data_IF_415285588614
#
_entry.id   IF_415285588614
#
_cell.length_a   1.000
_cell.length_b   1.000
_cell.length_c   1.000
_cell.angle_alpha   90.00
_cell.angle_beta   90.00
_cell.angle_gamma   90.00
#
_symmetry.space_group_name_H-M   'P 1'
#
loop_
_entity.id
_entity.type
_entity.pdbx_description
1 polymer ?
#
# COMPACT_ATOMS: atom_id res chain seq x y z
N UNK A 1 0.42 17.78 5.05
CA UNK A 1 0.35 18.09 3.91
C UNK A 1 1.19 17.05 2.65
N UNK A 2 0.90 16.10 2.09
CA UNK A 2 1.36 14.74 1.45
C UNK A 2 2.32 15.42 0.59
N UNK A 3 3.83 14.81 0.11
CA UNK A 3 4.44 15.74 -1.03
C UNK A 3 3.85 15.05 -2.27
N UNK A 4 2.81 14.35 -2.10
CA UNK A 4 2.09 14.16 -3.91
C UNK A 4 1.15 15.72 -3.62
N UNK A 5 0.57 15.92 -2.39
CA UNK A 5 -0.38 16.90 -3.03
C UNK A 5 0.33 18.35 -2.77
N UNK A 6 1.54 17.93 -2.49
CA UNK A 6 2.79 20.08 -2.97
C UNK A 6 2.77 19.69 -4.18
N UNK A 7 2.86 18.54 -4.89
CA UNK A 7 3.43 18.54 -5.82
C UNK A 7 2.13 18.96 -7.14
N UNK A 8 1.18 18.28 -6.59
CA UNK A 8 -0.14 18.62 -7.92
C UNK A 8 -0.41 20.36 -7.41
N UNK A 9 -0.24 20.80 -6.25
CA UNK A 9 -0.34 22.38 -6.43
C UNK A 9 0.50 23.33 -6.99
N UNK A 10 1.43 22.52 -6.89
CA UNK A 10 2.65 23.15 -7.59
C UNK A 10 2.47 22.84 -9.10
N UNK A 11 2.36 22.57 -9.76
CA UNK A 11 1.75 22.02 -11.45
C UNK A 11 0.50 22.75 -11.35
N UNK A 12 -1.03 22.60 -10.93
CA UNK A 12 -1.63 23.78 -11.31
C UNK A 12 -1.09 25.20 -10.86
N UNK A 13 -0.30 25.68 -9.80
CA UNK A 13 -0.07 27.27 -10.16
C UNK A 13 1.12 27.03 -11.94
N UNK A 14 2.01 26.28 -12.24
CA UNK A 14 2.41 26.26 -13.45
C UNK A 14 1.74 26.48 -14.54
N UNK A 15 0.66 25.59 -14.21
CA UNK A 15 -0.23 25.56 -15.62
C UNK A 15 -1.40 26.21 -15.75
N UNK A 16 -1.40 27.50 -14.42
CA UNK A 16 -2.47 28.72 -14.75
C UNK A 16 -1.72 29.61 -15.93
N UNK A 17 -0.52 30.02 -15.97
CA UNK A 17 -0.03 30.86 -17.15
C UNK A 17 -0.53 30.09 -18.41
N UNK A 18 -0.68 28.92 -19.07
CA UNK A 18 -1.05 28.34 -20.53
C UNK A 18 -1.88 27.82 -20.81
N UNK A 19 -3.15 28.20 -20.60
CA UNK A 19 -4.68 28.17 -21.19
C UNK A 19 -4.84 29.08 -21.80
N UNK A 20 -3.48 29.88 -22.48
CA UNK A 20 -3.61 30.42 -24.02
C UNK A 20 -3.66 29.44 -24.64
N UNK A 21 -4.62 29.01 -25.87
CA UNK A 21 -4.81 28.64 -26.78
C UNK A 21 -3.48 28.31 -27.47
N UNK A 22 -2.87 27.50 -27.45
CA UNK A 22 -1.45 26.29 -28.12
C UNK A 22 -2.35 26.87 -30.04
N UNK A 23 -1.44 27.89 -30.43
CA UNK A 23 -2.56 28.04 -31.76
C UNK A 23 -1.61 26.62 -32.49
N UNK A 24 -2.72 26.15 -32.82
CA UNK A 24 -2.64 24.97 -33.98
C UNK A 24 -2.24 24.82 -35.19
N UNK A 25 -0.53 25.39 -35.45
CA UNK A 25 0.41 25.55 -36.70
C UNK A 25 0.56 23.80 -36.64
N UNK A 26 1.01 23.66 -37.42
CA UNK A 26 1.95 22.20 -37.84
C UNK A 26 2.84 21.62 -37.14
N UNK A 27 3.25 22.11 -35.72
CA UNK A 27 4.39 22.14 -34.93
C UNK A 27 4.04 20.72 -34.51
N UNK A 28 4.80 19.76 -34.72
CA UNK A 28 4.97 18.61 -33.89
C UNK A 28 5.46 18.60 -32.26
N UNK A 29 4.88 18.54 -31.34
CA UNK A 29 4.94 19.16 -30.01
C UNK A 29 5.27 17.68 -29.34
N UNK A 30 6.88 17.06 -29.21
CA UNK A 30 7.34 16.17 -28.69
C UNK A 30 6.96 16.40 -27.77
N UNK A 31 6.01 15.24 -26.39
CA UNK A 31 6.06 15.11 -25.45
C UNK A 31 4.83 16.10 -24.63
N UNK A 32 3.96 16.44 -25.26
CA UNK A 32 2.93 17.00 -24.47
C UNK A 32 2.11 16.71 -23.81
N UNK A 33 1.66 16.58 -22.44
CA UNK A 33 0.76 15.92 -22.24
C UNK A 33 0.19 17.11 -21.10
N UNK A 34 -1.43 17.07 -21.11
CA UNK A 34 -2.56 17.95 -20.48
C UNK A 34 -2.20 17.69 -18.30
N UNK A 35 -2.68 18.87 -18.59
CA UNK A 35 -2.57 18.93 -16.46
C UNK A 35 -3.76 18.17 -15.86
N UNK A 36 -4.52 17.92 -16.54
CA UNK A 36 -6.10 16.31 -15.96
C UNK A 36 -5.11 15.29 -15.80
N UNK A 37 -4.03 14.72 -17.04
CA UNK A 37 -3.46 13.47 -17.23
C UNK A 37 -2.51 13.46 -15.87
N UNK A 38 -1.94 14.38 -15.62
CA UNK A 38 -0.47 14.30 -14.58
C UNK A 38 -1.37 14.07 -12.82
N UNK A 39 -2.61 14.97 -12.85
CA UNK A 39 -3.80 14.94 -11.49
C UNK A 39 -3.84 13.71 -11.27
N UNK A 40 -4.57 12.94 -12.35
CA UNK A 40 -5.02 11.20 -12.60
C UNK A 40 -3.78 10.61 -12.29
N UNK A 41 -2.42 10.95 -12.73
CA UNK A 41 -1.24 9.65 -12.42
C UNK A 41 -0.96 10.04 -10.81
N UNK A 42 -0.81 11.15 -10.23
CA UNK A 42 -0.87 11.86 -9.18
C UNK A 42 -1.59 10.92 -7.59
N UNK A 43 -2.74 11.36 -8.43
CA UNK A 43 -4.09 10.82 -7.34
C UNK A 43 -4.27 9.39 -7.52
N UNK A 44 -3.91 8.79 -8.83
CA UNK A 44 -3.72 7.37 -8.60
C UNK A 44 -2.83 5.84 -7.96
N UNK A 45 -1.49 7.43 -7.44
CA UNK A 45 -0.62 7.20 -6.32
C UNK A 45 -0.79 7.60 -4.71
N UNK A 46 -1.62 8.32 -4.97
CA UNK A 46 -1.76 9.14 -3.75
C UNK A 46 -2.28 7.66 -2.63
N UNK A 47 -2.96 6.63 -3.04
CA UNK A 47 -4.11 5.48 -2.70
C UNK A 47 -2.79 4.49 -2.08
N UNK A 48 -1.75 4.72 -2.43
CA UNK A 48 -0.55 3.75 -2.45
C UNK A 48 0.09 4.00 -0.67
N UNK A 49 0.16 5.15 -0.61
CA UNK A 49 0.60 5.68 0.78
C UNK A 49 -0.11 5.18 1.92
N UNK A 50 -1.31 4.67 1.77
CA UNK A 50 -1.85 4.22 2.81
C UNK A 50 -3.00 3.07 3.05
N UNK A 51 -1.99 1.92 1.74
CA UNK A 51 -2.30 0.36 2.28
C UNK A 51 -1.93 -0.20 3.37
N UNK A 52 -2.01 -0.50 4.05
CA UNK A 52 -2.08 -1.01 5.48
C UNK A 52 -1.85 -2.73 4.77
N UNK A 53 -0.33 -3.01 5.01
CA UNK A 53 0.12 -4.52 4.50
C UNK A 53 -1.03 -5.75 5.16
N UNK A 54 -1.80 -4.86 6.27
CA UNK A 54 -2.65 -5.73 6.88
C UNK A 54 -3.89 -6.37 6.22
N UNK A 55 -4.02 -7.49 5.78
CA UNK A 55 -5.35 -8.03 5.66
C UNK A 55 -6.30 -8.75 6.41
N UNK A 56 -7.29 -8.31 6.63
CA UNK A 56 -7.94 -8.82 7.35
C UNK A 56 -8.73 -10.34 7.31
N UNK A 57 -8.94 -10.95 8.33
CA UNK A 57 -9.04 -12.42 8.70
C UNK A 57 -10.61 -12.87 7.29
N UNK A 58 -11.27 -11.46 7.94
CA UNK A 58 -12.76 -11.43 7.02
C UNK A 58 -12.51 -11.35 5.53
N UNK A 59 -11.85 -10.66 5.34
CA UNK A 59 -11.10 -10.95 3.45
C UNK A 59 -10.95 -12.40 3.47
N UNK A 60 -9.44 -12.20 3.41
CA UNK A 60 -9.03 -13.91 3.35
C UNK A 60 -8.04 -14.50 4.78
N UNK A 61 -7.77 -15.69 4.87
CA UNK A 61 -6.26 -16.23 5.52
C UNK A 61 -5.56 -16.12 4.44
N UNK A 62 -4.29 -16.82 5.06
CA UNK A 62 -3.23 -16.69 4.54
C UNK A 62 -3.43 -17.99 3.62
N UNK A 63 -2.20 -18.71 2.87
CA UNK A 63 -2.85 -19.80 2.22
C UNK A 63 -1.95 -21.29 3.30
N UNK A 64 -2.45 -22.11 3.12
CA UNK A 64 -2.20 -23.46 3.44
C UNK A 64 -0.40 -23.33 3.32
N UNK A 65 0.42 -23.65 4.45
CA UNK A 65 1.78 -23.65 4.25
C UNK A 65 2.31 -24.86 3.95
N UNK A 66 2.86 -25.02 2.68
CA UNK A 66 3.45 -26.60 2.27
C UNK A 66 4.31 -27.23 2.91
N UNK A 67 4.96 -26.51 3.93
CA UNK A 67 5.54 -27.54 5.06
C UNK A 67 5.50 -26.93 6.88
N UNK A 68 5.28 -27.70 7.53
CA UNK A 68 4.87 -26.98 9.08
C UNK A 68 3.89 -25.77 8.85
N UNK A 69 4.60 -24.71 9.50
CA UNK A 69 3.71 -23.17 9.75
C UNK A 69 4.76 -22.05 9.22
N UNK A 70 3.90 -21.00 8.65
CA UNK A 70 4.08 -20.10 8.31
C UNK A 70 4.07 -18.47 8.92
N UNK A 71 4.91 -17.59 9.50
CA UNK A 71 5.20 -16.86 10.19
C UNK A 71 4.51 -15.63 9.45
N UNK A 72 3.62 -14.86 10.50
CA UNK A 72 2.85 -13.50 10.02
C UNK A 72 2.93 -12.30 11.35
N UNK A 73 2.94 -11.31 11.07
CA UNK A 73 2.56 -10.13 12.17
C UNK A 73 0.52 -10.29 12.28
N UNK A 74 0.57 -10.40 12.98
CA UNK A 74 -1.13 -10.99 13.26
C UNK A 74 -1.65 -9.69 14.52
N UNK A 75 -2.67 -9.46 14.57
CA UNK A 75 -3.61 -8.26 15.09
C UNK A 75 -4.79 -9.52 15.55
N UNK A 76 -5.01 -8.92 17.18
CA UNK A 76 -6.08 -9.62 17.81
C UNK A 76 -7.36 -8.66 18.39
N UNK A 77 -8.48 -9.15 18.63
CA UNK A 77 -9.30 -8.33 19.27
C UNK A 77 -9.40 -7.92 20.45
N UNK A 78 -8.16 -8.90 21.50
CA UNK A 78 -8.02 -8.58 22.96
C UNK A 78 -6.72 -8.14 23.05
N UNK A 79 -6.12 -7.65 21.84
CA UNK A 79 -4.41 -7.52 22.59
C UNK A 79 -4.02 -5.96 21.18
N UNK A 80 -4.02 -5.19 22.49
CA UNK A 80 -3.52 -3.98 21.30
C UNK A 80 -2.70 -3.93 20.56
N UNK A 81 -1.16 -4.54 20.86
CA UNK A 81 -0.19 -4.54 20.46
C UNK A 81 0.06 -5.87 19.54
N UNK A 82 -0.01 -5.80 18.08
CA UNK A 82 0.41 -6.80 16.97
C UNK A 82 1.94 -7.41 17.44
N UNK A 83 1.93 -8.47 17.68
CA UNK A 83 2.93 -9.85 17.24
C UNK A 83 3.02 -10.70 16.33
N UNK A 84 4.21 -11.31 16.43
CA UNK A 84 4.18 -12.92 15.18
C UNK A 84 3.45 -14.02 16.00
N UNK A 85 2.89 -14.54 15.08
CA UNK A 85 2.13 -16.08 15.10
C UNK A 85 2.56 -16.34 13.91
N UNK A 86 2.49 -17.92 14.35
CA UNK A 86 1.94 -19.19 12.94
C UNK A 86 1.13 -19.41 12.57
N UNK A 87 0.68 -20.06 11.22
CA UNK A 87 0.01 -20.26 10.48
C UNK A 87 0.04 -21.56 10.23
N UNK A 88 -0.59 -22.65 10.30
CA UNK A 88 -0.42 -24.53 9.71
C UNK A 88 -2.04 -24.34 8.33
N UNK A 89 -2.21 -23.28 8.26
CA UNK A 89 -3.56 -23.67 7.10
C UNK A 89 -4.63 -24.05 7.94
N UNK A 90 -4.95 -24.03 8.99
CA UNK A 90 -5.90 -24.31 10.07
C UNK A 90 -6.06 -23.73 11.05
N UNK A 91 -5.28 -23.27 12.05
CA UNK A 91 -5.06 -22.57 12.93
C UNK A 91 -4.28 -21.58 13.17
N UNK A 92 -3.64 -20.76 14.43
CA UNK A 92 -3.07 -19.93 14.47
C UNK A 92 -2.32 -20.12 15.93
N UNK A 93 -1.23 -20.12 15.81
CA UNK A 93 -0.13 -20.79 17.32
C UNK A 93 0.80 -19.45 17.21
N UNK A 94 1.47 -19.50 19.15
CA UNK A 94 2.09 -18.39 19.47
C UNK A 94 3.82 -18.95 19.47
N UNK A 95 4.93 -18.71 19.98
CA UNK A 95 6.13 -18.85 19.48
C UNK A 95 6.09 -20.32 20.87
N UNK A 96 5.17 -20.75 21.94
CA UNK A 96 4.92 -21.98 22.27
C UNK A 96 3.87 -22.66 22.07
N UNK A 97 3.72 -22.39 20.72
CA UNK A 97 2.62 -23.84 20.28
C UNK A 97 1.39 -24.03 20.61
N UNK A 98 0.84 -22.47 21.31
CA UNK A 98 -0.21 -22.32 22.55
C UNK A 98 -1.48 -21.64 21.06
N UNK A 99 -2.51 -22.28 20.76
CA UNK A 99 -3.47 -21.63 20.06
C UNK A 99 -3.80 -19.82 20.14
N UNK A 100 -4.04 -19.13 19.00
CA UNK A 100 -4.18 -17.66 19.34
C UNK A 100 -5.45 -17.81 18.78
N UNK A 101 -6.18 -17.01 19.70
CA UNK A 101 -7.51 -16.75 19.03
C UNK A 101 -7.89 -15.29 19.03
N UNK A 102 -9.13 -15.44 18.27
CA UNK A 102 -9.67 -13.69 17.92
C UNK A 102 -8.45 -12.98 17.23
N UNK A 103 -8.30 -13.74 16.27
CA UNK A 103 -6.93 -12.64 15.10
C UNK A 103 -8.21 -12.13 14.31
N UNK A 104 -7.88 -10.86 14.20
CA UNK A 104 -8.72 -10.05 13.27
C UNK A 104 -8.05 -9.70 11.44
N UNK A 105 -6.57 -9.50 11.99
CA UNK A 105 -6.27 -8.95 10.61
C UNK A 105 -4.69 -9.50 10.60
N UNK A 106 -3.85 -9.67 9.39
CA UNK A 106 -2.44 -10.35 9.43
C UNK A 106 -1.89 -9.90 8.44
N UNK A 107 -0.57 -9.82 8.60
CA UNK A 107 0.15 -9.39 7.49
C UNK A 107 1.50 -9.88 7.49
N UNK A 108 1.84 -9.95 6.01
CA UNK A 108 3.42 -10.81 5.72
C UNK A 108 4.28 -9.90 6.97
N UNK A 109 5.55 -10.88 6.94
CA UNK A 109 6.96 -10.66 7.77
C UNK A 109 7.61 -9.09 7.05
N UNK A 110 8.07 -8.59 7.32
CA UNK A 110 8.65 -7.61 6.60
C UNK A 110 9.84 -8.50 6.11
N UNK A 111 10.40 -7.48 5.05
CA UNK A 111 12.01 -8.10 4.24
C UNK A 111 12.90 -8.29 5.15
N UNK A 112 13.69 -9.18 5.12
CA UNK A 112 14.83 -9.04 6.10
C UNK A 112 15.92 -8.21 5.80
N UNK A 113 16.30 -7.78 7.29
CA UNK A 113 17.81 -6.72 6.87
C UNK A 113 18.63 -6.93 6.29
N UNK A 114 18.99 -6.45 5.63
CA UNK A 114 20.40 -6.60 4.37
C UNK A 114 21.47 -5.46 4.93
N UNK A 115 21.62 -5.10 5.90
CA UNK A 115 22.55 -4.15 6.17
C UNK A 115 23.18 -3.33 5.67
N UNK A 116 23.92 -2.49 5.65
CA UNK A 116 24.83 -1.65 4.99
C UNK A 116 26.25 -2.14 4.52
#
# INVERSE_FOLDING_TARGET
MNVLEKILEEIKEATFQEDAPIYMGDMEVDGYVRASRIEEIIRSHMDDGSKSDWIPCSERLPEKPVFGEDSYIVQTNNIITPFSAFWDGEEWTDVSDDKVKGVIAWQPLPKRYKGK
#
